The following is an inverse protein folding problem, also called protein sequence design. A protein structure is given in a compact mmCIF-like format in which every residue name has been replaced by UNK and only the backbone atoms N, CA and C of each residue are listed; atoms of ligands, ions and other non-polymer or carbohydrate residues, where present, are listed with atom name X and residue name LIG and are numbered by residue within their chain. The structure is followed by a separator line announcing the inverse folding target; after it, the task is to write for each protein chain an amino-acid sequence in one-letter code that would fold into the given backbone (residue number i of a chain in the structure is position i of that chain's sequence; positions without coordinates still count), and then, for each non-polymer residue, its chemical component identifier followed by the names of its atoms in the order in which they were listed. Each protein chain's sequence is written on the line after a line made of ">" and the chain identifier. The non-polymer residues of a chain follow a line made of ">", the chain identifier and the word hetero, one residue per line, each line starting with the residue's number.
data_IF_487357824555
#
_entry.id   IF_487357824555
#
_cell.length_a   1.000
_cell.length_b   1.000
_cell.length_c   1.000
_cell.angle_alpha   90.00
_cell.angle_beta   90.00
_cell.angle_gamma   90.00
#
_symmetry.space_group_name_H-M   'P 1'
#
loop_
_entity.id
_entity.type
_entity.pdbx_description
1 polymer ?
#
# COMPACT_ATOMS: atom_id res chain seq x y z
N UNK A 1 8.35 10.00 4.19
CA UNK A 1 6.85 9.60 3.74
C UNK A 1 6.87 9.89 2.43
N UNK A 2 7.22 10.73 0.96
CA UNK A 2 6.95 11.11 0.08
C UNK A 2 6.69 10.09 -0.72
N UNK A 3 7.66 8.93 -0.83
CA UNK A 3 7.83 8.02 -1.54
C UNK A 3 6.50 6.77 -0.93
N UNK A 4 6.05 6.45 -0.18
CA UNK A 4 4.69 6.03 0.06
C UNK A 4 3.34 6.37 -0.51
N UNK A 5 3.23 7.68 -0.53
CA UNK A 5 2.44 8.84 -1.34
C UNK A 5 2.50 8.35 -2.98
N UNK A 6 3.41 8.44 -3.55
CA UNK A 6 4.26 7.94 -4.89
C UNK A 6 3.78 6.91 -5.24
N UNK A 7 3.97 5.96 -4.57
CA UNK A 7 3.86 4.37 -4.53
C UNK A 7 2.37 4.09 -4.60
N UNK A 8 1.60 4.75 -3.81
CA UNK A 8 0.18 4.33 -3.86
C UNK A 8 -0.49 5.07 -5.00
N UNK A 9 0.26 6.27 -5.01
CA UNK A 9 -0.84 7.31 -6.16
C UNK A 9 -0.48 6.86 -7.59
N UNK A 10 0.63 6.03 -7.80
CA UNK A 10 0.99 5.25 -9.30
C UNK A 10 0.70 4.32 -9.50
N UNK A 11 0.57 3.31 -8.57
CA UNK A 11 0.68 1.65 -8.58
C UNK A 11 -0.86 1.41 -7.89
N UNK A 12 -1.08 1.87 -7.03
CA UNK A 12 -2.44 1.46 -6.46
C UNK A 12 -3.76 2.17 -6.94
N UNK A 13 -3.77 3.47 -7.03
CA UNK A 13 -4.37 4.52 -6.90
C UNK A 13 -5.44 4.63 -8.36
N UNK A 14 -4.68 3.91 -10.04
CA UNK A 14 -5.69 3.68 -10.84
C UNK A 14 -7.03 2.94 -10.47
N UNK A 15 -8.01 2.67 -11.65
CA UNK A 15 -8.67 1.81 -11.68
C UNK A 15 -8.61 0.26 -11.70
N UNK A 16 -7.25 0.26 -12.64
CA UNK A 16 -6.85 -0.37 -13.32
C UNK A 16 -5.37 -0.86 -13.12
N UNK A 17 -4.68 -0.67 -12.56
CA UNK A 17 -3.03 -0.78 -12.12
C UNK A 17 -2.18 -1.77 -12.86
N UNK A 18 -1.12 -0.75 -13.65
CA UNK A 18 -0.48 -1.80 -14.62
C UNK A 18 0.19 -3.12 -13.56
N UNK A 19 0.28 -4.39 -13.40
CA UNK A 19 0.67 -5.36 -13.24
C UNK A 19 0.12 -5.46 -11.78
N UNK A 20 -1.07 -5.55 -11.57
CA UNK A 20 -1.40 -5.35 -10.11
C UNK A 20 -1.76 -6.96 -9.57
N UNK A 21 -1.15 -6.87 -8.48
CA UNK A 21 -1.23 -8.15 -7.33
C UNK A 21 0.63 -8.63 -7.90
N UNK A 22 1.33 -7.78 -8.70
CA UNK A 22 2.76 -7.83 -8.49
C UNK A 22 3.58 -6.41 -8.61
N UNK A 23 2.48 -5.55 -8.00
CA UNK A 23 3.35 -4.24 -8.21
C UNK A 23 3.99 -3.79 -7.00
N UNK A 24 4.55 -4.32 -6.20
CA UNK A 24 5.47 -4.39 -5.10
C UNK A 24 6.43 -5.28 -5.16
N UNK A 25 7.60 -5.00 -5.40
CA UNK A 25 8.90 -6.52 -5.12
C UNK A 25 9.31 -6.65 -3.97
N UNK A 26 9.31 -7.58 -3.36
CA UNK A 26 9.42 -7.84 -1.81
C UNK A 26 10.58 -7.07 -0.88
N UNK A 27 11.95 -6.62 -1.78
CA UNK A 27 13.03 -6.25 -1.17
C UNK A 27 13.06 -4.67 -2.05
N UNK A 28 13.69 -4.46 -1.69
CA UNK A 28 14.33 -2.66 -2.29
C UNK A 28 14.15 -1.58 -1.26
N UNK A 29 12.95 -1.74 -0.74
CA UNK A 29 12.05 -0.24 0.18
C UNK A 29 11.35 -0.80 1.13
N UNK A 30 11.75 0.12 1.86
CA UNK A 30 10.72 -0.45 3.54
C UNK A 30 9.34 -0.62 3.64
N UNK A 31 9.15 0.58 2.67
CA UNK A 31 7.60 0.33 2.20
C UNK A 31 7.02 -0.67 1.37
N UNK A 32 7.75 -1.26 0.49
CA UNK A 32 7.19 -2.52 0.09
C UNK A 32 7.04 -3.76 1.27
N UNK A 33 7.79 -3.74 1.96
CA UNK A 33 7.81 -5.08 3.16
C UNK A 33 6.46 -4.62 3.97
N UNK A 34 6.33 -2.99 4.74
CA UNK A 34 4.69 -2.49 4.69
C UNK A 34 4.03 -3.56 3.89
N UNK A 35 3.98 -2.72 3.08
CA UNK A 35 2.90 -2.92 2.19
C UNK A 35 2.45 -4.49 2.28
N UNK A 36 3.35 -5.29 1.89
CA UNK A 36 2.89 -6.66 2.59
C UNK A 36 2.42 -7.48 3.35
N UNK A 37 3.12 -6.51 4.69
CA UNK A 37 3.05 -7.27 6.10
C UNK A 37 1.51 -6.43 6.53
N UNK A 38 1.29 -5.28 5.85
CA UNK A 38 -0.17 -4.76 5.85
C UNK A 38 -1.39 -4.99 4.84
N UNK A 39 -0.77 -5.92 3.94
CA UNK A 39 -1.73 -6.55 2.39
C UNK A 39 -2.23 -5.16 1.92
N UNK A 40 -1.50 -4.25 1.95
CA UNK A 40 -1.82 -3.06 0.74
C UNK A 40 -0.76 -3.04 -0.40
N UNK A 41 -0.54 -4.01 -1.12
CA UNK A 41 0.55 -4.23 -1.60
C UNK A 41 -0.30 -4.25 -2.98
N UNK A 42 -1.36 -4.87 -3.16
CA UNK A 42 -2.29 -4.96 -4.33
C UNK A 42 -3.73 -4.63 -3.78
N UNK A 43 -4.85 -4.14 -5.64
CA UNK A 43 -6.17 -4.44 -5.26
C UNK A 43 -6.79 -5.43 -4.82
N UNK A 44 -6.63 -6.37 -5.40
CA UNK A 44 -6.80 -8.00 -4.50
C UNK A 44 -6.56 -8.08 -2.85
N UNK A 45 -5.72 -7.74 -2.66
CA UNK A 45 -5.41 -7.31 -0.77
C UNK A 45 -6.17 -6.42 0.27
N UNK A 46 -6.39 -4.90 -0.61
CA UNK A 46 -7.46 -3.89 -0.33
C UNK A 46 -8.45 -4.19 -0.13
N UNK A 47 -9.25 -5.15 -1.36
CA UNK A 47 -10.66 -5.64 -1.44
C UNK A 47 -11.04 -6.70 -0.21
N UNK A 48 -10.14 -7.71 -0.19
CA UNK A 48 -10.36 -8.49 0.83
C UNK A 48 -10.00 -8.18 2.15
N UNK A 49 -9.28 -7.47 2.29
CA UNK A 49 -9.37 -7.02 3.97
C UNK A 49 -9.40 -5.41 4.41
N UNK A 50 -9.54 -4.74 3.42
CA UNK A 50 -9.99 -3.30 3.68
C UNK A 50 -11.08 -2.94 3.11
N UNK A 51 -12.34 -3.37 2.32
CA UNK A 51 -13.38 -3.67 1.65
C UNK A 51 -13.20 -2.36 0.23
N UNK A 52 -11.70 -2.08 0.10
CA UNK A 52 -11.88 -1.08 -0.77
C UNK A 52 -11.89 -1.76 -2.42
N UNK A 53 -12.96 -1.96 -3.17
CA UNK A 53 -13.19 -2.25 -3.91
C UNK A 53 -12.24 -2.01 -5.02
N UNK A 54 -11.98 -3.33 -5.69
CA UNK A 54 -11.08 -3.37 -7.09
C UNK A 54 -11.63 -2.65 -8.53
N UNK A 55 -11.29 -2.31 -9.31
CA UNK A 55 -11.47 -1.67 -10.71
C UNK A 55 -12.46 -0.21 -10.59
N UNK A 56 -12.08 0.68 -9.37
CA UNK A 56 -12.61 1.74 -9.43
C UNK A 56 -11.15 2.81 -8.71
N UNK A 57 -10.83 3.67 -9.12
CA UNK A 57 -9.92 4.43 -9.08
C UNK A 57 -10.00 4.79 -7.09
N UNK A 58 -8.80 4.93 -6.66
CA UNK A 58 -8.75 5.18 -5.13
C UNK A 58 -9.35 6.81 -4.91
N UNK A 59 -10.24 6.76 -4.09
CA UNK A 59 -10.14 8.20 -3.78
C UNK A 59 -9.04 8.92 -3.03
N UNK A 60 -8.89 9.68 -2.23
CA UNK A 60 -7.96 10.50 -1.81
C UNK A 60 -8.06 9.76 -0.38
N UNK A 61 -9.47 9.73 0.15
CA UNK A 61 -9.25 9.46 1.69
C UNK A 61 -8.80 8.19 1.55
N UNK A 62 -9.74 7.16 0.76
CA UNK A 62 -8.80 5.70 0.74
C UNK A 62 -7.06 5.19 0.52
N UNK A 63 -6.69 6.25 -0.58
CA UNK A 63 -4.88 7.06 -0.31
C UNK A 63 -4.47 7.23 1.28
N UNK A 64 -4.88 8.08 1.73
CA UNK A 64 -4.54 8.97 3.03
C UNK A 64 -4.79 7.56 3.99
N UNK A 65 -5.94 6.65 4.02
CA UNK A 65 -5.86 5.61 5.04
C UNK A 65 -5.13 4.40 4.94
N UNK A 66 -4.47 3.89 3.68
CA UNK A 66 -3.77 3.46 3.01
C UNK A 66 -2.00 3.78 3.73
N UNK A 67 -1.96 5.00 3.54
CA UNK A 67 -0.59 5.57 4.20
C UNK A 67 -0.51 5.24 5.24
N UNK A 68 -1.77 5.83 5.93
CA UNK A 68 -1.60 6.10 7.71
C UNK A 68 -1.13 4.09 8.46
N UNK A 69 -1.80 3.17 7.21
CA UNK A 69 -1.90 1.58 7.60
C UNK A 69 -0.56 1.55 7.26
N UNK A 70 0.05 1.79 6.51
CA UNK A 70 2.10 1.76 6.01
C UNK A 70 2.92 2.42 6.99
N UNK A 71 2.44 3.75 7.11
CA UNK A 71 3.29 4.27 8.39
C UNK A 71 2.93 3.94 9.73
N UNK A 72 1.90 3.42 9.82
CA UNK A 72 1.98 2.81 11.55
C UNK A 72 2.81 1.33 11.55
N UNK A 73 2.67 0.87 10.16
CA UNK A 73 3.75 -0.24 10.64
C UNK A 73 5.12 -0.19 10.42
N UNK A 74 5.40 0.95 9.87
CA UNK A 74 6.47 0.86 9.83
C UNK A 74 7.36 1.75 11.07
N UNK A 75 6.53 2.50 11.44
CA UNK A 75 7.11 2.95 13.35
C UNK A 75 7.52 2.18 14.14
N UNK A 76 6.59 0.75 14.46
CA UNK A 76 6.47 -0.08 15.08
C UNK A 76 7.43 -1.44 14.66
N UNK A 77 7.89 -1.65 13.01
CA UNK A 77 9.05 -2.13 12.75
C UNK A 77 10.10 -1.73 13.07
N UNK A 78 10.62 0.08 13.15
CA UNK A 78 11.22 0.41 13.53
C UNK A 78 11.91 0.23 14.73
N UNK A 79 11.10 0.63 15.95
CA UNK A 79 10.97 0.15 17.26
C UNK A 79 11.45 -0.93 17.62
N UNK A 80 11.17 -2.08 16.78
CA UNK A 80 11.10 -3.39 16.80
C UNK A 80 12.97 -3.62 16.80
N UNK A 81 13.47 -2.72 16.14
CA UNK A 81 14.77 -3.14 15.05
C UNK A 81 15.53 -1.98 16.40
N UNK A 82 15.50 -1.75 17.10
CA UNK A 82 16.33 -1.12 17.98
C UNK A 82 16.69 -1.73 18.82
#
# INVERSE_FOLDING_TARGET
>A
MSHAGDFIAQRLAPAEPKNDGKQTPWKGHPVFIAQHATATCCRGCLEKWYKIAKKKPLTKDEQAYILLIIHSWLVKDLQKHQ
#
